data_IF_928466698564
#
_entry.id   IF_928466698564
#
_cell.length_a   1.000
_cell.length_b   1.000
_cell.length_c   1.000
_cell.angle_alpha   90.00
_cell.angle_beta   90.00
_cell.angle_gamma   90.00
#
_symmetry.space_group_name_H-M   'P 1'
#
loop_
_entity.id
_entity.type
_entity.pdbx_description
1 polymer ?
#
# COMPACT_ATOMS: atom_id res chain seq x y z
N UNK A 1 49.27 -28.51 -46.21
CA UNK A 1 47.49 -28.85 -45.98
C UNK A 1 47.37 -28.93 -44.47
N UNK A 2 46.60 -28.07 -43.65
CA UNK A 2 46.24 -28.00 -42.48
C UNK A 2 44.62 -28.10 -42.69
N UNK A 3 44.29 -29.73 -41.78
CA UNK A 3 43.19 -29.65 -41.74
C UNK A 3 42.34 -28.93 -40.44
N UNK A 4 41.70 -28.34 -40.81
CA UNK A 4 40.58 -27.83 -39.49
C UNK A 4 40.14 -28.84 -38.87
N UNK A 5 39.88 -29.38 -37.76
CA UNK A 5 39.42 -30.14 -37.16
C UNK A 5 38.04 -29.21 -36.55
N UNK A 6 36.71 -28.98 -37.41
CA UNK A 6 35.55 -28.85 -36.81
C UNK A 6 35.01 -30.04 -35.50
N UNK A 7 35.35 -28.90 -34.27
CA UNK A 7 34.18 -29.63 -32.85
C UNK A 7 33.13 -29.36 -32.85
N UNK A 8 32.47 -30.62 -33.36
CA UNK A 8 31.15 -30.45 -33.11
C UNK A 8 31.15 -30.28 -31.98
N UNK A 9 30.30 -29.29 -31.26
CA UNK A 9 29.78 -29.14 -29.69
C UNK A 9 28.08 -30.35 -30.14
N UNK A 10 28.24 -31.65 -29.03
CA UNK A 10 27.32 -32.52 -28.67
C UNK A 10 26.36 -31.37 -28.03
N UNK A 11 24.94 -31.21 -27.99
CA UNK A 11 23.89 -30.44 -27.46
C UNK A 11 23.47 -31.13 -26.72
N UNK A 12 23.58 -31.25 -25.16
CA UNK A 12 22.52 -31.97 -24.07
C UNK A 12 21.95 -32.37 -24.22
N UNK A 13 20.71 -32.84 -24.51
CA UNK A 13 19.27 -33.22 -24.17
C UNK A 13 18.94 -32.05 -22.96
N UNK A 14 17.69 -31.67 -23.71
CA UNK A 14 17.42 -30.23 -22.49
C UNK A 14 16.82 -30.99 -21.10
N UNK A 15 17.25 -31.13 -19.79
CA UNK A 15 16.31 -31.43 -18.73
C UNK A 15 15.22 -30.66 -18.58
N UNK A 16 14.63 -31.77 -17.87
CA UNK A 16 13.52 -30.98 -17.11
C UNK A 16 13.24 -29.53 -16.45
N UNK A 17 14.78 -29.53 -16.33
CA UNK A 17 14.21 -27.87 -14.97
C UNK A 17 15.25 -27.03 -16.50
N UNK A 18 15.92 -27.38 -17.70
CA UNK A 18 15.85 -26.40 -18.70
C UNK A 18 14.47 -25.94 -19.13
N UNK A 19 13.77 -26.65 -19.54
CA UNK A 19 12.75 -26.43 -20.01
C UNK A 19 11.54 -25.91 -19.20
N UNK A 20 11.72 -25.83 -17.66
CA UNK A 20 11.13 -25.09 -16.51
C UNK A 20 11.62 -23.48 -16.69
N UNK A 21 12.71 -23.31 -16.93
CA UNK A 21 13.13 -22.24 -17.01
C UNK A 21 13.15 -21.13 -18.49
N UNK A 22 12.95 -22.27 -19.33
CA UNK A 22 12.58 -21.26 -20.34
C UNK A 22 11.19 -21.07 -20.77
N UNK A 23 10.60 -21.74 -20.25
CA UNK A 23 8.97 -21.50 -19.99
C UNK A 23 8.67 -20.17 -18.61
N UNK A 24 9.73 -20.12 -17.78
CA UNK A 24 9.08 -18.69 -16.52
C UNK A 24 9.71 -17.70 -17.23
N UNK A 25 9.85 -17.16 -18.41
CA UNK A 25 10.16 -16.26 -18.80
C UNK A 25 8.63 -15.82 -18.95
N UNK A 26 8.69 -14.24 -18.44
CA UNK A 26 7.40 -13.38 -17.81
C UNK A 26 6.70 -13.50 -18.99
N UNK A 27 5.91 -13.82 -18.81
CA UNK A 27 4.62 -13.83 -19.57
C UNK A 27 4.03 -12.40 -19.39
N UNK A 28 3.70 -11.94 -20.60
CA UNK A 28 3.41 -10.66 -20.70
C UNK A 28 3.19 -9.37 -19.79
N UNK A 29 3.73 -8.39 -19.84
CA UNK A 29 3.48 -7.06 -18.82
C UNK A 29 2.18 -6.97 -18.39
N UNK A 30 2.00 -7.60 -17.21
CA UNK A 30 0.70 -7.52 -16.56
C UNK A 30 0.24 -5.49 -16.39
N UNK A 31 -0.73 -5.19 -17.39
CA UNK A 31 -0.51 -3.65 -16.85
C UNK A 31 -0.33 -3.07 -15.63
N UNK A 32 1.13 -1.93 -15.05
CA UNK A 32 1.13 -1.87 -14.27
C UNK A 32 -0.08 -1.18 -13.43
N UNK A 33 0.07 -2.06 -11.81
CA UNK A 33 -1.07 -1.52 -11.01
C UNK A 33 -0.80 -0.48 -10.62
N UNK A 34 -1.46 0.58 -10.95
CA UNK A 34 -1.19 2.12 -10.24
C UNK A 34 -0.73 1.93 -8.73
N UNK A 35 -0.05 2.99 -8.57
CA UNK A 35 0.79 3.10 -6.81
C UNK A 35 -0.97 2.90 -5.58
N UNK A 36 -0.75 2.54 -4.61
CA UNK A 36 -2.24 2.72 -3.54
C UNK A 36 -2.43 4.36 -3.77
N UNK A 37 -4.03 4.71 -3.79
CA UNK A 37 -4.14 5.37 -3.49
C UNK A 37 -4.65 6.21 -2.46
N UNK A 38 -4.68 7.29 -1.46
CA UNK A 38 -4.68 7.85 -0.39
C UNK A 38 -5.24 8.84 -0.44
N UNK A 39 -6.76 8.85 -0.25
CA UNK A 39 -7.32 10.52 -0.16
C UNK A 39 -7.52 11.04 1.35
N UNK A 40 -7.10 11.94 1.11
CA UNK A 40 -7.53 12.72 2.91
C UNK A 40 -8.73 13.66 2.39
N UNK A 41 -9.86 13.67 3.32
CA UNK A 41 -11.15 14.66 3.30
C UNK A 41 -10.64 15.41 4.02
N UNK A 42 -10.06 16.74 3.66
CA UNK A 42 -9.95 17.73 4.50
C UNK A 42 -10.78 18.42 5.04
N UNK A 43 -11.34 18.92 6.32
CA UNK A 43 -12.23 19.64 6.69
C UNK A 43 -11.75 21.65 6.43
N UNK A 44 -12.56 22.07 6.16
CA UNK A 44 -11.98 23.41 6.06
C UNK A 44 -11.21 24.26 6.68
N UNK A 45 -10.66 24.63 6.60
CA UNK A 45 -10.09 25.63 7.45
C UNK A 45 -10.91 26.70 8.36
N UNK A 46 -10.76 26.79 9.42
CA UNK A 46 -11.82 28.02 10.34
C UNK A 46 -11.10 29.43 9.59
N UNK A 47 -11.41 30.33 9.19
CA UNK A 47 -10.97 31.71 9.01
C UNK A 47 -10.13 32.25 9.78
N UNK A 48 -8.86 32.38 9.98
CA UNK A 48 -8.06 33.18 10.87
C UNK A 48 -8.38 34.22 11.28
N UNK A 49 -8.46 34.14 12.57
CA UNK A 49 -9.01 35.68 13.23
C UNK A 49 -8.15 36.40 13.41
N UNK A 50 -8.01 37.30 12.62
CA UNK A 50 -7.20 38.50 12.65
C UNK A 50 -6.61 39.01 13.72
N UNK A 51 -5.67 39.22 14.91
CA UNK A 51 -5.64 40.02 15.81
C UNK A 51 -4.28 40.39 15.82
N UNK A 52 -4.47 42.00 15.97
CA UNK A 52 -3.20 42.68 16.04
C UNK A 52 -2.53 42.44 17.51
N UNK A 53 -3.24 41.52 18.35
CA UNK A 53 -1.83 42.18 19.62
C UNK A 53 -1.29 41.30 19.98
N UNK A 54 -0.14 42.07 20.13
CA UNK A 54 1.87 41.18 20.07
C UNK A 54 1.99 41.47 21.67
N UNK A 55 2.23 40.29 22.52
CA UNK A 55 2.75 39.65 23.93
C UNK A 55 4.10 39.09 24.02
N UNK A 56 4.14 39.35 25.01
CA UNK A 56 6.24 38.27 25.05
C UNK A 56 5.69 36.66 25.92
N UNK A 57 5.97 35.98 24.72
CA UNK A 57 5.86 34.88 24.69
C UNK A 57 6.94 34.05 25.81
N UNK A 58 6.41 34.15 27.14
CA UNK A 58 7.63 33.26 27.81
C UNK A 58 7.76 31.61 27.80
N UNK A 59 6.53 31.09 27.40
CA UNK A 59 6.35 29.40 28.02
C UNK A 59 5.31 28.72 26.62
N UNK A 60 5.91 27.68 26.16
CA UNK A 60 4.70 27.08 25.29
C UNK A 60 4.51 25.85 26.26
N UNK A 61 3.34 25.28 25.89
CA UNK A 61 3.17 24.15 26.45
C UNK A 61 2.54 23.10 25.40
N UNK A 62 2.96 21.60 24.95
CA UNK A 62 2.51 20.92 24.27
C UNK A 62 1.28 20.30 24.53
N UNK A 63 0.24 19.86 24.34
CA UNK A 63 -0.53 18.58 25.17
C UNK A 63 -0.72 17.65 23.55
N UNK A 64 -1.55 16.57 24.32
CA UNK A 64 -1.78 15.42 23.21
C UNK A 64 -1.09 15.19 22.66
N UNK A 65 0.42 14.94 22.56
CA UNK A 65 1.12 14.84 22.12
C UNK A 65 1.72 13.07 22.72
N UNK A 66 1.91 11.80 21.88
CA UNK A 66 1.74 11.10 22.25
C UNK A 66 3.38 9.74 21.47
N UNK A 67 3.28 10.56 20.37
CA UNK A 67 4.10 10.12 19.50
C UNK A 67 5.87 11.07 19.49
N UNK A 68 5.75 12.24 19.91
CA UNK A 68 6.69 12.80 20.03
C UNK A 68 6.96 13.67 20.78
N UNK A 69 8.48 13.56 21.60
CA UNK A 69 8.49 14.23 23.07
C UNK A 69 8.36 15.68 22.84
N UNK A 70 7.94 15.97 23.91
CA UNK A 70 7.85 17.40 24.05
C UNK A 70 8.61 18.47 23.61
N UNK A 71 10.28 17.78 24.01
CA UNK A 71 11.71 18.12 23.76
C UNK A 71 11.93 18.48 22.09
N UNK A 72 11.42 17.53 21.63
CA UNK A 72 11.47 17.23 20.32
C UNK A 72 10.67 18.29 19.33
N UNK A 73 9.29 18.46 20.15
CA UNK A 73 8.85 19.49 19.22
C UNK A 73 8.61 20.84 19.54
N UNK A 74 8.96 20.92 21.00
CA UNK A 74 9.65 22.38 21.08
C UNK A 74 11.18 22.74 20.54
N UNK A 75 11.62 22.23 20.50
CA UNK A 75 13.21 22.57 19.27
C UNK A 75 12.98 23.04 17.73
N UNK A 76 11.42 22.42 17.41
CA UNK A 76 10.62 22.46 16.06
C UNK A 76 10.89 24.57 16.04
N UNK A 77 10.10 24.93 17.26
CA UNK A 77 9.45 25.95 17.09
C UNK A 77 10.15 27.34 18.64
N UNK A 78 11.83 26.59 18.50
CA UNK A 78 12.58 27.60 19.17
C UNK A 78 12.78 29.42 19.17
N UNK A 79 12.75 29.44 17.61
CA UNK A 79 12.61 30.66 17.12
C UNK A 79 11.66 31.98 17.74
N UNK A 80 10.18 31.46 18.31
CA UNK A 80 8.73 31.83 18.56
C UNK A 80 9.39 32.33 20.06
N UNK A 81 10.37 31.49 20.81
CA UNK A 81 10.15 31.40 22.58
C UNK A 81 11.10 32.96 22.96
N UNK A 82 10.76 33.15 24.28
CA UNK A 82 10.87 34.38 24.71
C UNK A 82 11.49 35.72 23.94
N UNK A 83 10.28 35.78 22.81
CA UNK A 83 10.36 37.23 21.92
C UNK A 83 8.88 37.53 22.26
N UNK A 84 8.38 39.06 21.34
CA UNK A 84 7.01 39.28 20.95
C UNK A 84 6.33 38.75 20.22
N UNK A 85 5.19 37.90 20.27
CA UNK A 85 4.72 37.32 19.03
C UNK A 85 2.88 37.83 18.92
N UNK A 86 2.66 37.51 17.79
CA UNK A 86 1.58 37.69 17.58
C UNK A 86 0.42 36.24 17.73
N UNK A 87 -0.74 36.45 17.32
CA UNK A 87 -1.38 35.27 17.14
C UNK A 87 -1.45 34.83 15.58
N UNK A 88 -0.74 35.37 14.84
CA UNK A 88 -0.42 34.58 13.32
C UNK A 88 1.92 33.76 13.46
N UNK A 89 2.09 34.55 14.32
CA UNK A 89 3.40 33.59 14.70
C UNK A 89 2.93 32.21 15.38
N UNK A 90 2.41 32.42 16.50
CA UNK A 90 1.80 31.44 16.87
C UNK A 90 1.04 30.21 16.27
N UNK A 91 -0.01 30.49 14.93
CA UNK A 91 -0.52 29.64 14.16
C UNK A 91 0.73 29.01 12.83
N UNK A 92 1.77 29.96 12.85
CA UNK A 92 2.76 29.42 11.91
C UNK A 92 4.06 28.36 12.53
N UNK A 93 3.86 28.76 14.04
CA UNK A 93 4.51 27.63 15.07
C UNK A 93 3.44 26.05 14.87
N UNK A 94 2.37 26.43 15.06
CA UNK A 94 1.20 25.11 14.83
C UNK A 94 1.51 24.36 13.53
N UNK A 95 1.17 25.10 12.30
CA UNK A 95 1.58 24.77 11.23
C UNK A 95 3.15 23.87 10.55
N UNK A 96 4.07 24.41 11.67
CA UNK A 96 5.19 24.05 11.65
C UNK A 96 5.08 22.27 12.09
N UNK A 97 4.37 22.16 13.01
CA UNK A 97 4.31 20.91 14.14
C UNK A 97 3.76 19.87 13.05
N UNK A 98 2.22 20.79 12.62
CA UNK A 98 1.74 19.92 11.72
C UNK A 98 2.11 18.73 10.58
N UNK A 99 3.23 20.15 9.84
CA UNK A 99 3.91 19.64 8.81
C UNK A 99 4.57 18.79 9.27
N UNK A 100 5.29 19.07 10.57
CA UNK A 100 6.67 17.55 11.19
C UNK A 100 5.94 16.15 11.33
N UNK A 101 4.70 16.23 11.99
CA UNK A 101 3.80 14.90 11.76
C UNK A 101 3.93 14.02 10.89
N UNK A 102 3.14 15.34 9.68
CA UNK A 102 2.96 14.56 8.26
C UNK A 102 3.99 14.04 7.51
N UNK A 103 5.18 15.02 7.53
CA UNK A 103 6.39 14.60 6.71
C UNK A 103 7.17 13.33 7.44
N UNK A 104 6.67 12.67 8.23
CA UNK A 104 6.95 11.46 9.37
C UNK A 104 5.47 10.08 9.02
N UNK A 105 4.72 10.84 8.30
CA UNK A 105 3.61 9.65 8.19
C UNK A 105 2.78 10.20 8.74
N UNK A 106 2.12 10.53 9.46
CA UNK A 106 1.31 10.83 10.38
C UNK A 106 0.11 11.92 9.63
N UNK A 107 -0.79 11.04 8.62
CA UNK A 107 -1.22 11.80 7.63
C UNK A 107 -2.17 12.93 8.34
N UNK A 108 -3.45 12.67 9.20
CA UNK A 108 -4.19 13.30 9.83
C UNK A 108 -3.71 13.97 11.03
N UNK A 109 -2.51 14.27 11.44
CA UNK A 109 -1.90 14.98 12.75
C UNK A 109 -2.16 16.51 11.98
N UNK A 110 -2.39 16.91 13.72
CA UNK A 110 -2.77 18.33 13.71
C UNK A 110 -2.86 18.96 14.69
N UNK A 111 -1.68 20.08 15.29
CA UNK A 111 -1.46 20.90 15.66
C UNK A 111 -2.27 22.38 15.59
N UNK A 112 -3.20 22.61 16.50
CA UNK A 112 -3.80 23.70 16.65
C UNK A 112 -3.70 24.76 18.21
N UNK A 113 -4.22 25.95 18.07
CA UNK A 113 -4.08 26.39 19.35
C UNK A 113 -6.11 26.71 19.95
N UNK A 114 -5.69 26.20 21.11
CA UNK A 114 -6.92 25.82 21.33
C UNK A 114 -7.40 27.18 22.29
N UNK A 115 -9.04 27.85 22.27
CA UNK A 115 -9.45 28.94 23.12
C UNK A 115 -8.96 28.86 24.30
N UNK A 116 -8.24 29.79 24.62
CA UNK A 116 -7.36 30.04 26.02
C UNK A 116 -7.39 31.48 26.24
N UNK A 117 -7.16 31.64 27.74
CA UNK A 117 -6.87 33.73 27.86
C UNK A 117 -5.75 32.93 28.02
N UNK A 118 -4.54 34.09 27.51
CA UNK A 118 -2.95 33.96 27.39
C UNK A 118 -2.87 34.63 29.04
N UNK A 119 -2.46 33.97 30.14
CA UNK A 119 -2.16 34.76 31.14
C UNK A 119 -0.52 34.33 31.26
N UNK A 120 0.40 35.18 31.70
CA UNK A 120 1.25 35.24 32.30
C UNK A 120 2.64 35.17 30.65
N UNK A 121 2.15 35.24 29.62
CA UNK A 121 2.88 34.67 28.88
C UNK A 121 3.05 33.25 27.77
N UNK A 122 2.40 32.34 28.89
CA UNK A 122 2.07 31.29 28.60
C UNK A 122 1.24 30.35 27.58
N UNK A 123 1.33 29.72 26.50
CA UNK A 123 0.23 29.26 25.19
C UNK A 123 0.38 27.90 25.33
N UNK A 124 -0.52 27.45 25.25
CA UNK A 124 -0.72 26.01 25.11
C UNK A 124 -1.44 25.51 23.64
N UNK A 125 -0.53 25.16 22.61
CA UNK A 125 -0.63 24.13 21.17
C UNK A 125 -0.84 22.87 21.73
N UNK A 126 -2.19 22.36 21.73
CA UNK A 126 -2.89 21.00 21.29
C UNK A 126 -2.35 20.58 20.15
N UNK A 127 -1.98 18.88 20.21
CA UNK A 127 -1.78 17.96 19.01
C UNK A 127 -3.02 17.29 18.77
N UNK A 128 -3.53 17.10 17.73
CA UNK A 128 -4.25 16.16 17.69
C UNK A 128 -3.22 14.93 16.35
N UNK A 129 -3.13 13.73 17.04
CA UNK A 129 -2.00 12.94 16.42
C UNK A 129 -3.02 12.41 15.10
N UNK A 130 -4.51 11.98 15.55
CA UNK A 130 -5.23 11.40 14.78
C UNK A 130 -5.41 10.20 14.90
N UNK A 131 -6.41 9.18 15.41
CA UNK A 131 -6.46 7.55 15.42
C UNK A 131 -7.40 6.87 14.99
N UNK A 132 -7.27 5.81 14.27
CA UNK A 132 -8.34 5.37 13.75
C UNK A 132 -9.93 5.29 14.68
N UNK A 133 -10.64 5.66 13.97
CA UNK A 133 -12.30 5.02 14.28
C UNK A 133 -12.68 3.96 13.80
N UNK A 134 -13.84 4.38 12.73
CA UNK A 134 -14.59 2.94 12.25
C UNK A 134 -13.71 2.63 10.79
N UNK A 135 -13.52 1.71 10.74
CA UNK A 135 -13.24 0.76 9.25
C UNK A 135 -14.52 0.53 8.67
N UNK A 136 -15.14 1.00 7.68
CA UNK A 136 -15.97 0.95 6.56
C UNK A 136 -15.36 0.06 5.31
N UNK A 137 -16.17 -0.86 4.79
CA UNK A 137 -15.44 -1.71 3.52
C UNK A 137 -16.69 -1.70 2.22
N UNK A 138 -16.25 -0.85 1.58
CA UNK A 138 -17.44 -0.81 0.28
C UNK A 138 -16.58 -2.49 -0.72
N UNK A 139 -16.91 -2.97 -0.77
CA UNK A 139 -16.50 -4.37 -1.80
C UNK A 139 -17.01 -4.79 -2.83
N UNK A 140 -16.88 -4.83 -4.10
CA UNK A 140 -17.38 -5.03 -5.01
C UNK A 140 -16.49 -5.84 -5.38
N UNK A 141 -15.65 -6.37 -5.12
CA UNK A 141 -14.58 -7.52 -5.62
C UNK A 141 -14.71 -8.90 -5.54
N UNK A 142 -14.03 -9.85 -6.09
CA UNK A 142 -14.28 -11.22 -6.08
C UNK A 142 -13.60 -11.73 -4.50
N UNK A 143 -13.30 -11.02 -3.55
CA UNK A 143 -13.30 -11.71 -2.28
C UNK A 143 -14.06 -11.49 -0.96
N UNK A 144 -14.20 -12.86 -0.59
CA UNK A 144 -15.06 -12.30 0.50
C UNK A 144 -14.98 -11.60 1.73
N UNK A 145 -16.05 -10.44 2.04
CA UNK A 145 -15.39 -9.52 3.50
C UNK A 145 -14.96 -9.44 4.65
N UNK A 146 -15.17 -11.24 4.93
CA UNK A 146 -14.28 -11.46 6.16
C UNK A 146 -12.90 -11.02 5.67
N UNK A 147 -12.18 -11.67 4.42
CA UNK A 147 -11.16 -11.88 3.91
C UNK A 147 -10.39 -10.16 3.95
N UNK A 148 -11.53 -9.49 3.63
CA UNK A 148 -10.94 -7.78 3.42
C UNK A 148 -11.07 -7.47 4.52
N UNK A 149 -11.66 -7.89 5.80
CA UNK A 149 -11.80 -7.43 7.16
C UNK A 149 -10.33 -7.84 7.63
N UNK A 150 -10.04 -8.99 7.53
CA UNK A 150 -8.72 -9.57 8.55
C UNK A 150 -7.67 -8.51 7.70
N UNK A 151 -7.25 -8.26 6.48
CA UNK A 151 -6.28 -7.43 5.91
C UNK A 151 -6.41 -5.78 6.45
N UNK A 152 -7.56 -5.80 6.78
CA UNK A 152 -8.10 -4.17 6.82
C UNK A 152 -8.04 -3.86 8.79
N UNK A 153 -7.71 -5.25 9.65
CA UNK A 153 -7.28 -5.05 10.66
C UNK A 153 -6.56 -3.93 11.52
N UNK A 154 -7.17 -3.44 12.36
CA UNK A 154 -6.20 -2.16 13.03
C UNK A 154 -6.53 -2.11 14.45
N UNK A 155 -5.65 -2.33 15.38
CA UNK A 155 -5.68 -2.32 16.69
C UNK A 155 -6.74 -0.81 17.31
N UNK A 156 -7.88 -1.06 17.61
CA UNK A 156 -8.53 0.15 17.88
C UNK A 156 -7.66 1.41 18.96
N UNK A 157 -7.93 2.66 18.62
CA UNK A 157 -7.44 3.49 18.72
C UNK A 157 -5.50 3.81 18.66
N UNK A 158 -5.58 2.66 17.85
CA UNK A 158 -4.27 2.97 16.90
C UNK A 158 -4.20 4.25 16.61
N UNK A 159 -2.71 5.02 16.29
CA UNK A 159 -2.12 6.34 15.61
C UNK A 159 -2.45 6.34 14.17
N UNK A 160 -3.50 6.74 13.29
CA UNK A 160 -2.91 6.76 11.65
C UNK A 160 -1.42 7.03 11.42
N UNK A 161 -0.87 6.09 10.76
CA UNK A 161 0.50 6.56 9.77
C UNK A 161 0.02 5.70 8.35
N UNK A 162 0.91 6.33 7.92
CA UNK A 162 0.69 6.28 6.17
C UNK A 162 1.04 4.57 5.62
N UNK A 163 2.26 4.29 6.35
CA UNK A 163 2.98 3.08 5.86
C UNK A 163 2.14 2.17 6.13
N UNK A 164 1.24 2.35 7.22
CA UNK A 164 0.15 0.93 7.69
C UNK A 164 -0.57 0.96 6.75
N UNK A 165 -1.48 1.78 6.45
CA UNK A 165 -2.68 2.38 5.47
C UNK A 165 -2.04 1.44 3.54
N UNK A 166 -0.81 1.86 3.36
CA UNK A 166 -0.05 2.01 2.19
C UNK A 166 0.03 -0.08 2.53
N UNK A 167 0.53 -0.60 3.52
CA UNK A 167 0.68 -2.15 3.72
C UNK A 167 -0.30 -2.91 3.37
N UNK A 168 -1.75 -2.55 4.33
CA UNK A 168 -2.79 -2.62 4.11
C UNK A 168 -3.66 -2.50 2.54
N UNK A 169 -3.83 -1.65 2.29
CA UNK A 169 -3.55 -1.58 0.31
C UNK A 169 -2.77 -2.32 -0.44
N UNK A 170 -1.43 -2.58 -0.53
CA UNK A 170 -0.62 -3.40 -1.35
C UNK A 170 -1.24 -4.82 -0.93
N UNK A 171 -1.03 -5.37 0.55
CA UNK A 171 -2.05 -6.78 0.91
C UNK A 171 -3.35 -6.41 -0.27
N UNK A 172 -4.38 -5.69 -0.20
CA UNK A 172 -5.67 -6.27 -0.74
C UNK A 172 -5.52 -6.06 -2.27
N UNK A 173 -4.55 -5.46 -2.52
CA UNK A 173 -4.49 -5.55 -4.28
C UNK A 173 -3.80 -6.72 -4.37
N UNK A 174 -2.87 -7.44 -3.51
CA UNK A 174 -1.86 -8.45 -3.87
C UNK A 174 -3.28 -9.97 -3.85
N UNK A 175 -4.31 -9.51 -3.28
CA UNK A 175 -5.55 -10.29 -3.41
C UNK A 175 -6.39 -10.63 -5.04
N UNK A 176 -5.99 -12.49 -5.06
CA UNK A 176 -6.29 -12.73 -6.70
C UNK A 176 -8.41 -12.05 -6.70
N UNK A 177 -8.65 -11.71 -7.75
CA UNK A 177 -10.13 -10.93 -8.14
C UNK A 177 -10.06 -9.60 -7.15
N UNK A 178 -9.51 -8.90 -6.34
CA UNK A 178 -9.23 -6.92 -7.13
C UNK A 178 -8.11 -6.90 -7.85
N UNK A 179 -8.78 -5.71 -8.52
CA UNK A 179 -8.18 -5.42 -9.50
C UNK A 179 -7.43 -3.85 -8.68
N UNK A 180 -8.82 -3.22 -8.01
CA UNK A 180 -7.84 -2.30 -7.44
C UNK A 180 -8.51 -2.04 -5.75
N UNK A 181 -7.26 -1.45 -5.13
CA UNK A 181 -8.02 -1.07 -3.64
C UNK A 181 -7.59 0.42 -3.01
N UNK A 182 -8.34 1.12 -2.82
CA UNK A 182 -8.26 2.39 -2.32
C UNK A 182 -8.78 2.88 -1.10
N UNK A 183 -7.98 3.59 -0.59
CA UNK A 183 -8.41 4.20 1.11
C UNK A 183 -8.64 5.77 1.19
N UNK A 184 -9.56 6.15 1.84
CA UNK A 184 -10.01 7.31 2.25
C UNK A 184 -10.11 7.24 3.40
N UNK A 185 -9.46 8.89 3.99
CA UNK A 185 -9.24 9.04 5.77
C UNK A 185 -10.24 10.10 5.67
N UNK A 186 -11.46 10.37 6.33
CA UNK A 186 -12.78 10.89 7.04
C UNK A 186 -13.13 11.17 8.29
N UNK A 187 -13.27 12.46 8.52
CA UNK A 187 -13.70 12.61 10.14
C UNK A 187 -14.45 11.83 10.55
N UNK A 188 -13.86 11.50 12.32
CA UNK A 188 -14.65 10.17 12.66
C UNK A 188 -15.73 10.58 13.46
N UNK A 189 -16.37 10.26 14.22
CA UNK A 189 -17.42 10.55 15.16
C UNK A 189 -17.17 11.19 16.89
N UNK A 190 -15.55 10.72 16.86
CA UNK A 190 -14.87 11.95 18.02
C UNK A 190 -14.07 12.47 17.37
N UNK A 191 -13.66 13.71 18.24
CA UNK A 191 -12.64 14.63 17.93
C UNK A 191 -10.98 14.29 18.07
N UNK A 192 -10.28 13.96 16.56
CA UNK A 192 -8.97 13.08 16.97
C UNK A 192 -8.93 11.50 16.13
N UNK A 193 -10.64 11.43 15.95
CA UNK A 193 -10.60 10.34 15.51
C UNK A 193 -10.68 10.43 13.39
N UNK A 194 -10.13 9.54 13.33
CA UNK A 194 -10.28 9.29 11.50
C UNK A 194 -11.04 8.31 10.69
N UNK A 195 -11.97 8.00 10.24
CA UNK A 195 -13.07 6.34 9.70
C UNK A 195 -11.86 6.45 8.36
N UNK A 196 -11.88 5.07 8.26
CA UNK A 196 -11.07 4.67 7.25
C UNK A 196 -12.45 4.20 6.04
N UNK A 197 -12.70 4.66 5.04
CA UNK A 197 -13.14 3.41 3.60
C UNK A 197 -12.39 2.95 3.04
N UNK A 198 -12.17 2.01 3.34
CA UNK A 198 -11.58 1.09 2.14
C UNK A 198 -12.90 0.42 0.85
N UNK A 199 -12.49 0.77 -0.11
CA UNK A 199 -12.90 0.47 -1.72
C UNK A 199 -12.43 -0.18 -2.55
N UNK A 200 -12.98 -1.21 -2.71
CA UNK A 200 -12.13 -3.04 -3.61
C UNK A 200 -13.14 -2.99 -5.33
N UNK A 201 -12.30 -2.66 -6.13
CA UNK A 201 -12.98 -3.07 -7.56
C UNK A 201 -12.70 -4.11 -7.74
N UNK A 202 -13.46 -4.60 -8.55
CA UNK A 202 -13.66 -6.43 -8.81
C UNK A 202 -12.47 -6.59 -10.47
N UNK A 203 -11.60 -7.31 -9.87
CA UNK A 203 -10.79 -8.07 -11.10
C UNK A 203 -11.27 -8.74 -12.15
N UNK A 204 -10.64 -9.57 -12.93
CA UNK A 204 -11.13 -10.64 -13.62
C UNK A 204 -11.28 -11.91 -13.26
N UNK A 205 -12.56 -12.56 -13.16
CA UNK A 205 -12.31 -13.92 -12.71
C UNK A 205 -11.40 -14.94 -13.43
N UNK A 206 -11.63 -14.75 -14.92
CA UNK A 206 -10.76 -15.56 -15.58
C UNK A 206 -9.72 -15.13 -16.53
N UNK A 207 -8.62 -15.33 -16.88
CA UNK A 207 -7.43 -14.68 -17.70
C UNK A 207 -6.69 -15.94 -18.21
N UNK A 208 -6.15 -15.61 -19.36
CA UNK A 208 -5.12 -16.78 -20.02
C UNK A 208 -5.24 -16.05 -21.30
N UNK A 209 -4.63 -16.94 -22.28
CA UNK A 209 -3.91 -16.61 -23.48
C UNK A 209 -3.66 -18.13 -24.04
N UNK A 210 -3.18 -17.63 -25.65
CA UNK A 210 -3.04 -19.16 -26.36
C UNK A 210 -1.66 -18.08 -26.72
N UNK A 211 -0.60 -18.93 -26.83
CA UNK A 211 0.85 -18.31 -27.71
C UNK A 211 1.24 -19.42 -28.70
N UNK A 212 1.77 -18.91 -29.83
CA UNK A 212 2.48 -19.96 -30.83
C UNK A 212 3.48 -19.32 -30.78
N UNK A 213 4.93 -20.09 -30.74
CA UNK A 213 6.10 -20.03 -31.35
C UNK A 213 6.91 -20.67 -31.48
N UNK A 214 8.23 -20.68 -31.80
CA UNK A 214 8.99 -21.01 -32.84
C UNK A 214 10.71 -21.40 -31.52
N UNK A 215 10.30 -21.03 -30.64
CA UNK A 215 11.70 -20.82 -30.01
C UNK A 215 12.36 -22.70 -29.44
N UNK A 216 11.40 -23.32 -29.79
CA UNK A 216 12.02 -24.96 -29.52
C UNK A 216 13.09 -25.31 -30.05
N UNK A 217 13.32 -26.66 -29.57
CA UNK A 217 14.69 -27.42 -30.35
C UNK A 217 14.47 -28.78 -31.28
N UNK A 218 15.11 -28.86 -31.60
CA UNK A 218 15.16 -30.25 -31.84
C UNK A 218 14.41 -31.55 -31.04
N UNK A 219 14.64 -31.71 -30.06
CA UNK A 219 14.44 -32.73 -28.99
C UNK A 219 13.00 -32.13 -29.02
N UNK A 220 12.27 -31.06 -28.70
CA UNK A 220 11.32 -30.47 -28.21
C UNK A 220 10.22 -30.28 -29.35
N UNK A 221 10.72 -29.96 -30.70
CA UNK A 221 9.83 -29.79 -31.71
C UNK A 221 10.23 -28.12 -31.88
N UNK A 222 10.42 -27.78 -32.69
CA UNK A 222 10.48 -26.32 -33.47
C UNK A 222 9.34 -25.29 -33.01
N UNK A 223 8.41 -25.31 -33.11
CA UNK A 223 6.88 -24.92 -32.66
C UNK A 223 6.58 -25.69 -31.65
N UNK A 224 5.88 -24.34 -30.69
CA UNK A 224 5.03 -25.25 -29.63
C UNK A 224 4.08 -24.38 -29.23
N UNK A 225 2.96 -24.55 -28.45
CA UNK A 225 1.14 -24.79 -28.42
C UNK A 225 1.47 -24.30 -27.48
N UNK A 226 1.62 -23.40 -26.46
CA UNK A 226 1.41 -23.26 -24.75
C UNK A 226 -0.12 -22.01 -24.76
N UNK A 227 -1.40 -23.34 -23.88
CA UNK A 227 -2.10 -22.21 -23.10
C UNK A 227 -2.15 -22.03 -21.70
N UNK A 228 -2.30 -21.10 -21.60
CA UNK A 228 -2.27 -20.53 -20.10
C UNK A 228 -4.20 -19.86 -19.61
N UNK A 229 -4.21 -20.41 -18.19
CA UNK A 229 -5.52 -20.40 -17.97
C UNK A 229 -5.11 -19.71 -16.19
N UNK A 230 -5.90 -18.68 -15.70
CA UNK A 230 -5.86 -18.34 -14.45
C UNK A 230 -7.21 -17.92 -14.06
N UNK A 231 -7.51 -18.49 -13.05
CA UNK A 231 -9.15 -18.67 -12.15
C UNK A 231 -8.94 -17.85 -11.23
N UNK A 232 -9.27 -16.33 -10.70
CA UNK A 232 -9.22 -15.72 -9.56
C UNK A 232 -10.38 -15.55 -8.71
N UNK A 233 -9.65 -15.75 -7.55
CA UNK A 233 -10.80 -16.29 -6.33
C UNK A 233 -11.91 -17.28 -6.05
N UNK A 234 -11.68 -18.39 -6.84
CA UNK A 234 -12.51 -19.64 -7.20
C UNK A 234 -13.24 -19.67 -6.23
N UNK A 235 -12.83 -20.05 -4.45
CA UNK A 235 -13.45 -19.75 -3.28
C UNK A 235 -13.64 -18.24 -2.47
N UNK A 236 -13.80 -17.04 -3.18
CA UNK A 236 -13.71 -16.29 -2.72
C UNK A 236 -13.07 -15.83 -1.53
N UNK A 237 -12.14 -16.39 -1.54
CA UNK A 237 -10.10 -16.26 -0.53
C UNK A 237 -9.43 -15.36 -0.86
N UNK A 238 -9.88 -14.70 -2.16
CA UNK A 238 -8.33 -14.10 -2.83
C UNK A 238 -7.26 -14.91 -3.48
N UNK A 239 -7.43 -16.41 -3.47
CA UNK A 239 -7.25 -17.70 -4.04
C UNK A 239 -6.93 -17.53 -5.39
N UNK A 240 -6.04 -18.70 -6.02
CA UNK A 240 -6.06 -18.46 -7.63
C UNK A 240 -5.80 -20.10 -7.54
N UNK A 241 -5.93 -20.34 -9.20
CA UNK A 241 -6.27 -21.99 -9.90
C UNK A 241 -5.66 -21.15 -10.53
N UNK A 242 -4.25 -21.71 -11.32
CA UNK A 242 -3.58 -21.62 -12.73
C UNK A 242 -3.32 -23.02 -13.09
N UNK A 243 -3.50 -22.90 -14.74
CA UNK A 243 -3.15 -23.95 -15.24
C UNK A 243 -2.38 -23.59 -16.59
N UNK A 244 -1.17 -24.35 -17.46
CA UNK A 244 -0.12 -24.31 -18.08
C UNK A 244 -0.72 -25.70 -19.22
N UNK A 245 -0.57 -25.44 -20.49
CA UNK A 245 -0.93 -26.71 -21.18
C UNK A 245 0.09 -26.26 -22.25
N UNK A 246 1.10 -26.79 -22.61
CA UNK A 246 2.13 -26.83 -23.83
C UNK A 246 2.26 -27.77 -24.69
N UNK A 247 2.35 -27.66 -26.08
CA UNK A 247 1.89 -28.78 -27.18
C UNK A 247 3.36 -28.60 -27.59
N UNK A 248 4.19 -29.28 -28.18
CA UNK A 248 5.20 -29.57 -29.19
C UNK A 248 5.13 -30.11 -30.24
N UNK A 249 4.56 -29.62 -31.36
CA UNK A 249 4.49 -30.66 -32.56
C UNK A 249 5.17 -31.62 -33.16
N UNK A 250 6.59 -32.13 -32.25
CA UNK A 250 7.13 -33.22 -32.12
C UNK A 250 7.52 -33.75 -30.85
N UNK A 251 6.88 -34.03 -30.12
CA UNK A 251 6.28 -34.96 -29.02
C UNK A 251 6.64 -34.98 -27.90
N UNK A 252 6.48 -33.26 -27.74
CA UNK A 252 6.79 -32.51 -26.21
C UNK A 252 5.08 -32.15 -25.55
N UNK A 253 5.06 -32.86 -24.47
CA UNK A 253 2.90 -32.58 -23.79
C UNK A 253 3.76 -32.10 -22.42
N UNK A 254 3.26 -30.96 -22.21
CA UNK A 254 3.43 -30.79 -20.37
C UNK A 254 2.14 -30.03 -20.21
N UNK A 255 1.65 -30.50 -19.08
CA UNK A 255 0.99 -30.14 -18.21
C UNK A 255 1.39 -29.36 -16.70
N UNK A 256 1.16 -28.42 -16.68
CA UNK A 256 1.42 -27.97 -15.00
C UNK A 256 -0.16 -27.17 -14.27
N UNK A 257 -1.06 -28.05 -13.41
CA UNK A 257 -1.76 -26.81 -12.39
C UNK A 257 -0.70 -26.77 -11.45
N UNK A 258 -1.59 -25.29 -10.84
CA UNK A 258 -1.31 -24.61 -9.55
C UNK A 258 -2.08 -24.09 -9.04
N UNK A 259 -1.97 -24.21 -7.11
CA UNK A 259 -3.22 -23.06 -6.49
C UNK A 259 -2.34 -22.64 -5.63
N UNK A 260 -2.40 -21.48 -5.41
CA UNK A 260 -2.36 -20.53 -4.40
C UNK A 260 -3.44 -20.11 -3.29
N UNK A 261 -3.35 -19.97 -2.44
CA UNK A 261 -4.35 -19.37 -1.23
C UNK A 261 -3.33 -18.59 -0.18
N UNK A 262 -4.28 -17.56 -0.20
CA UNK A 262 -3.72 -16.47 1.21
C UNK A 262 -3.60 -17.21 2.85
N UNK A 263 -2.84 -16.87 3.21
CA UNK A 263 -3.52 -17.30 4.75
C UNK A 263 -2.89 -15.93 5.61
N UNK A 264 -4.03 -15.71 6.83
CA UNK A 264 -4.64 -14.51 7.22
C UNK A 264 -3.92 -13.07 6.65
N UNK A 265 -4.44 -12.23 6.85
CA UNK A 265 -4.38 -10.80 6.64
C UNK A 265 -2.41 -10.47 6.50
N UNK A 266 -1.61 -11.08 6.75
CA UNK A 266 -0.54 -9.71 6.95
C UNK A 266 0.09 -11.12 5.50
N UNK A 267 -0.24 -11.13 4.12
CA UNK A 267 0.10 -11.81 3.35
C UNK A 267 0.93 -12.96 3.27
N UNK A 268 0.97 -13.84 4.11
CA UNK A 268 1.28 -15.27 3.72
C UNK A 268 0.19 -15.49 2.84
N UNK A 269 1.33 -16.85 1.94
CA UNK A 269 0.42 -17.85 0.63
C UNK A 269 0.98 -19.02 0.80
N UNK A 270 0.64 -20.07 0.81
CA UNK A 270 0.36 -21.31 0.58
C UNK A 270 0.36 -21.69 -0.54
N UNK A 271 1.31 -22.47 -1.74
CA UNK A 271 0.94 -22.60 -2.91
C UNK A 271 1.23 -24.22 -2.91
N UNK A 272 1.13 -24.83 -4.22
CA UNK A 272 1.34 -26.07 -4.51
C UNK A 272 0.80 -26.83 -5.94
N UNK A 273 2.00 -26.84 -7.09
CA UNK A 273 1.99 -27.07 -8.40
C UNK A 273 2.68 -28.25 -9.00
#
# INVERSE_FOLDING_TARGET
>A
MWGAASVVHAQTAPDAGSILREQQKPALELPSRSPPSIKLDEPARPAARRSDTRFFLKQVVITGNTVFTQQTLLALIEDIRRKEVGFTDLEQAAARLSRYYRERGYLVARAYLPAQDIKDGSVEIAVLEGRFGKAQINNSSLVRDSVVRAHTATPPGATVHELQLERQLLLLNDLAGVRDARASLRPGANVGESDVLFELAPGPRLAGGIELNNHGNRFTGAMHLTGRLNLHSPLGLGDSLSALLTHGFNGLDYARAGYQLPLGGDGFKLGAA
#
